data_IF_757289656589
#
_entry.id   IF_757289656589
#
_cell.length_a   1.000
_cell.length_b   1.000
_cell.length_c   1.000
_cell.angle_alpha   90.00
_cell.angle_beta   90.00
_cell.angle_gamma   90.00
#
_symmetry.space_group_name_H-M   'P 1'
#
loop_
_entity.id
_entity.type
_entity.pdbx_description
1 polymer ?
#
# COMPACT_ATOMS: atom_id res chain seq x y z
N UNK A 1 -5.38 14.78 -18.27
CA UNK A 1 -5.20 14.05 -17.93
C UNK A 1 -5.30 13.65 -17.18
N UNK A 2 -5.32 13.37 -16.98
CA UNK A 2 -4.96 12.64 -17.18
C UNK A 2 -5.87 11.80 -16.25
N UNK A 3 -5.20 10.52 -16.53
CA UNK A 3 -5.83 9.69 -15.98
C UNK A 3 -5.51 9.76 -14.65
N UNK A 4 -6.92 10.23 -13.49
CA UNK A 4 -6.57 10.18 -11.77
C UNK A 4 -6.06 8.29 -11.90
N UNK A 5 -5.99 8.62 -10.30
CA UNK A 5 -6.19 7.55 -9.68
C UNK A 5 -7.12 7.08 -9.21
N UNK A 6 -7.34 5.92 -9.75
CA UNK A 6 -8.60 4.86 -9.16
C UNK A 6 -8.66 3.84 -8.20
N UNK A 7 -7.29 3.42 -8.13
CA UNK A 7 -6.81 2.47 -6.32
C UNK A 7 -5.79 2.91 -5.96
N UNK A 8 -6.14 3.19 -4.73
CA UNK A 8 -5.52 3.60 -3.90
C UNK A 8 -5.31 2.30 -2.84
N UNK A 9 -4.26 2.08 -2.69
CA UNK A 9 -4.05 0.81 -1.70
C UNK A 9 -2.86 0.55 -0.62
N UNK A 10 -2.71 0.62 0.74
CA UNK A 10 -2.44 0.71 1.36
C UNK A 10 -1.57 -1.01 1.97
N UNK A 11 0.05 -0.96 2.43
CA UNK A 11 0.40 -2.16 2.50
C UNK A 11 0.31 -2.44 3.98
N UNK A 12 0.31 -3.46 4.58
CA UNK A 12 0.80 -4.24 6.12
C UNK A 12 0.34 -5.52 5.86
N UNK A 13 0.98 -6.16 7.19
CA UNK A 13 0.55 -7.71 7.74
C UNK A 13 -0.60 -7.76 8.08
N UNK A 14 -1.55 -9.01 8.40
CA UNK A 14 -2.68 -9.16 8.52
C UNK A 14 -2.02 -9.42 10.13
N UNK A 15 -3.05 -9.27 11.38
CA UNK A 15 -3.27 -9.95 12.41
C UNK A 15 -3.21 -8.55 13.75
N UNK A 16 -3.87 -8.59 14.96
CA UNK A 16 -3.17 -7.64 15.58
C UNK A 16 -1.87 -7.45 16.32
N UNK A 17 -1.29 -8.63 16.42
CA UNK A 17 0.40 -8.29 16.64
C UNK A 17 0.93 -7.29 15.70
N UNK A 18 0.49 -7.06 14.07
CA UNK A 18 0.99 -5.83 12.88
C UNK A 18 0.60 -5.12 13.41
N UNK A 19 0.03 -4.91 13.85
CA UNK A 19 -1.42 -3.27 13.75
C UNK A 19 -0.46 -2.06 13.43
N UNK A 20 0.19 -1.66 14.47
CA UNK A 20 0.77 -1.06 15.05
C UNK A 20 2.42 -0.90 14.86
N UNK A 21 3.20 -1.66 13.73
CA UNK A 21 3.93 -2.24 13.80
C UNK A 21 4.39 -1.05 12.21
N UNK A 22 5.89 -0.51 12.31
CA UNK A 22 5.99 0.62 11.21
C UNK A 22 5.44 -0.01 9.72
N UNK A 23 5.75 -1.15 9.21
CA UNK A 23 5.58 -1.92 7.72
C UNK A 23 4.08 -1.89 7.57
N UNK A 24 3.31 -1.50 8.65
CA UNK A 24 1.54 -1.59 8.37
C UNK A 24 1.27 0.14 8.26
N UNK A 25 2.19 0.72 8.01
CA UNK A 25 2.12 2.27 7.82
C UNK A 25 0.69 2.53 6.68
N UNK A 26 1.16 1.99 5.34
CA UNK A 26 0.65 1.93 4.74
C UNK A 26 -0.82 1.29 4.79
N UNK A 27 -1.24 0.11 6.03
CA UNK A 27 -2.34 0.19 5.97
C UNK A 27 -2.63 1.00 6.82
N UNK A 28 -2.45 1.49 7.82
CA UNK A 28 -2.95 2.74 8.46
C UNK A 28 -3.29 3.82 8.05
N UNK A 29 -2.64 3.89 7.01
CA UNK A 29 -2.92 4.91 6.22
C UNK A 29 -4.47 5.38 5.56
N UNK A 30 -4.54 3.77 4.54
CA UNK A 30 -5.67 3.44 4.14
C UNK A 30 -7.36 3.73 5.07
N UNK A 31 -6.72 3.23 6.41
CA UNK A 31 -7.96 2.49 7.20
C UNK A 31 -8.27 4.64 7.97
N UNK A 32 -7.12 5.07 7.96
CA UNK A 32 -7.58 6.54 8.30
C UNK A 32 -8.09 7.60 7.15
N UNK A 33 -7.73 7.17 6.11
CA UNK A 33 -8.08 7.77 4.52
C UNK A 33 -9.73 7.30 4.90
N UNK A 34 -10.23 6.26 4.94
CA UNK A 34 -11.70 5.81 4.66
C UNK A 34 -12.35 6.46 6.17
N UNK A 35 -11.84 6.23 7.43
CA UNK A 35 -12.58 7.44 8.31
C UNK A 35 -13.09 8.55 7.98
N UNK A 36 -12.07 8.94 7.65
CA UNK A 36 -12.29 10.69 7.13
C UNK A 36 -13.37 10.86 5.84
N UNK A 37 -13.61 9.86 5.07
CA UNK A 37 -14.45 9.98 4.31
C UNK A 37 -15.64 8.93 4.36
N UNK A 38 -15.87 8.23 5.91
CA UNK A 38 -17.02 7.84 6.03
C UNK A 38 -17.08 6.63 5.60
N UNK A 39 -15.81 6.12 4.66
CA UNK A 39 -16.12 4.75 3.80
C UNK A 39 -16.10 3.24 5.06
N UNK A 40 -16.89 2.47 4.36
CA UNK A 40 -16.64 1.19 5.55
C UNK A 40 -16.05 0.32 5.09
N UNK A 41 -14.90 -0.17 6.15
CA UNK A 41 -14.03 -1.27 4.66
C UNK A 41 -14.72 -2.48 4.91
N UNK A 42 -14.96 -3.39 3.85
CA UNK A 42 -15.25 -4.68 4.05
C UNK A 42 -14.14 -5.83 3.57
N UNK A 43 -14.53 -7.03 4.49
CA UNK A 43 -13.00 -7.43 3.30
C UNK A 43 -14.51 -8.44 2.16
N UNK A 44 -13.13 -8.56 1.36
CA UNK A 44 -13.84 -8.96 -0.27
C UNK A 44 -12.67 -10.18 -0.64
N UNK A 45 -12.85 -11.72 -0.22
CA UNK A 45 -12.26 -12.95 -0.23
C UNK A 45 -11.73 -12.93 -1.83
N UNK A 46 -12.78 -12.56 -2.82
CA UNK A 46 -12.22 -12.36 -4.32
C UNK A 46 -10.86 -11.63 -4.48
N UNK A 47 -10.89 -10.12 -3.63
CA UNK A 47 -10.02 -9.57 -3.69
C UNK A 47 -8.80 -9.39 -2.78
N UNK A 48 -9.06 -10.23 -1.71
CA UNK A 48 -7.56 -10.87 -1.22
C UNK A 48 -7.54 -9.49 0.20
N UNK A 49 -8.26 -8.81 0.74
CA UNK A 49 -8.26 -7.62 1.05
C UNK A 49 -9.27 -7.52 1.48
N UNK A 50 -9.32 -5.81 2.28
CA UNK A 50 -10.38 -5.22 2.64
C UNK A 50 -10.24 -3.79 1.54
N UNK A 51 -11.62 -3.66 1.05
CA UNK A 51 -11.94 -3.06 0.43
C UNK A 51 -12.93 -2.06 0.37
N UNK A 52 -12.94 -0.60 -0.01
CA UNK A 52 -13.70 0.18 -0.21
C UNK A 52 -14.46 1.06 -0.93
N UNK A 53 -14.95 2.22 -1.26
CA UNK A 53 -15.12 2.98 -2.59
C UNK A 53 -15.48 4.67 -2.30
N UNK A 54 -14.36 5.17 -2.33
CA UNK A 54 -14.78 7.01 -2.16
C UNK A 54 -14.95 7.72 -3.01
N UNK A 55 -15.63 9.04 -3.27
CA UNK A 55 -16.00 9.28 -4.53
C UNK A 55 -15.48 11.54 -4.17
N UNK A 56 -14.17 11.04 -4.87
CA UNK A 56 -13.68 12.60 -4.60
C UNK A 56 -13.65 13.71 -5.78
N UNK A 57 -14.03 14.53 -6.18
CA UNK A 57 -14.24 15.56 -7.24
C UNK A 57 -15.21 14.77 -8.16
N UNK A 58 -16.44 13.73 -7.96
CA UNK A 58 -17.00 13.03 -8.77
C UNK A 58 -16.73 11.92 -9.73
N UNK A 59 -14.93 11.57 -9.16
CA UNK A 59 -14.88 10.28 -9.50
C UNK A 59 -14.63 9.42 -8.37
N UNK A 60 -14.89 7.61 -8.76
CA UNK A 60 -14.51 6.84 -8.07
C UNK A 60 -13.36 6.14 -7.75
N UNK A 61 -12.91 6.27 -6.59
CA UNK A 61 -11.51 5.62 -5.96
C UNK A 61 -11.67 4.54 -5.06
N UNK A 62 -11.51 3.46 -5.38
CA UNK A 62 -11.38 2.18 -4.57
C UNK A 62 -9.97 2.09 -3.71
N UNK A 63 -10.30 2.06 -2.56
CA UNK A 63 -9.19 1.51 -1.48
C UNK A 63 -9.52 0.02 -1.46
N UNK A 64 -7.89 -0.08 -1.03
CA UNK A 64 -7.39 -2.14 -0.67
C UNK A 64 -6.50 -1.84 0.21
N UNK A 65 -7.00 -2.10 1.28
CA UNK A 65 -5.56 -3.20 2.51
C UNK A 65 -5.95 -4.60 2.07
N UNK A 66 -4.32 -5.45 1.48
CA UNK A 66 -4.12 -6.63 1.18
C UNK A 66 -4.36 -7.19 2.48
N UNK A 67 -4.83 -8.46 2.60
CA UNK A 67 -5.00 -9.31 4.11
C UNK A 67 -4.05 -10.02 3.64
N UNK A 68 -3.73 -10.61 2.84
CA UNK A 68 -2.07 -11.16 2.66
C UNK A 68 -1.25 -11.03 3.54
N UNK A 69 -0.10 -11.79 3.99
CA UNK A 69 1.23 -11.45 4.61
C UNK A 69 1.79 -10.19 3.23
N UNK A 70 2.55 -9.51 4.05
CA UNK A 70 3.32 -8.35 3.10
C UNK A 70 3.95 -8.43 1.74
N UNK A 71 4.24 -10.02 1.32
CA UNK A 71 5.32 -10.75 0.65
C UNK A 71 4.64 -11.25 -0.59
N UNK A 72 2.80 -10.86 -0.16
CA UNK A 72 2.03 -11.56 -1.36
C UNK A 72 0.87 -10.29 -1.39
N UNK A 73 1.58 -9.29 -0.65
CA UNK A 73 0.42 -8.02 -1.55
C UNK A 73 0.02 -7.82 -3.61
N UNK A 74 0.73 -8.54 -3.68
CA UNK A 74 0.57 -8.19 -5.25
C UNK A 74 -0.97 -9.50 -5.60
N UNK A 75 -0.78 -9.88 -4.97
CA UNK A 75 -2.01 -11.18 -5.58
C UNK A 75 -3.44 -9.98 -5.36
N UNK A 76 -3.77 -9.51 -4.37
CA UNK A 76 -4.77 -8.60 -3.87
C UNK A 76 -4.54 -7.52 -5.04
N UNK A 77 -3.53 -6.99 -5.29
CA UNK A 77 -3.77 -5.47 -6.22
C UNK A 77 -3.47 -6.10 -7.46
N UNK A 78 -3.01 -7.03 -7.77
CA UNK A 78 -3.66 -8.03 -9.44
C UNK A 78 -5.28 -8.32 -9.66
N UNK A 79 -5.57 -8.90 -8.63
CA UNK A 79 -7.10 -9.28 -8.58
C UNK A 79 -7.63 -7.89 -8.79
N UNK A 80 -7.41 -7.25 -8.16
CA UNK A 80 -8.53 -6.11 -8.12
C UNK A 80 -8.70 -5.09 -9.44
N UNK A 81 -7.37 -4.72 -9.55
CA UNK A 81 -6.63 -3.95 -10.80
C UNK A 81 -7.16 -4.43 -11.72
N UNK A 82 -7.22 -5.84 -12.13
CA UNK A 82 -7.69 -7.00 -13.50
C UNK A 82 -9.23 -6.70 -13.75
N UNK A 83 -9.89 -7.19 -12.21
CA UNK A 83 -11.82 -7.37 -12.28
C UNK A 83 -12.39 -5.78 -12.55
N UNK A 84 -11.54 -4.48 -12.29
CA UNK A 84 -11.67 -3.35 -12.68
C UNK A 84 -10.89 -2.86 -13.82
N UNK A 85 -10.15 -3.45 -14.47
CA UNK A 85 -9.57 -2.91 -15.94
C UNK A 85 -8.91 -1.57 -15.35
N UNK A 86 -8.19 -1.42 -14.03
CA UNK A 86 -7.50 -0.41 -14.06
C UNK A 86 -6.08 -0.74 -14.21
N UNK A 87 -5.24 0.32 -14.62
CA UNK A 87 -4.05 -0.09 -15.02
C UNK A 87 -2.42 0.53 -13.78
N UNK A 88 -1.73 -0.01 -14.23
CA UNK A 88 -0.69 0.17 -13.12
C UNK A 88 -0.42 1.65 -13.07
N UNK A 89 -0.74 2.65 -13.92
CA UNK A 89 -0.46 4.14 -13.89
C UNK A 89 -2.06 5.02 -13.04
N UNK A 90 -2.95 4.11 -12.91
CA UNK A 90 -3.94 4.17 -12.35
C UNK A 90 -4.27 4.12 -10.61
N UNK A 91 -2.99 3.57 -10.39
CA UNK A 91 -2.51 3.11 -9.19
C UNK A 91 -1.98 3.81 -7.97
N UNK A 92 -2.32 3.97 -7.42
CA UNK A 92 -1.28 4.57 -6.02
C UNK A 92 -1.18 3.42 -4.66
N UNK A 93 0.09 3.55 -4.31
CA UNK A 93 0.51 2.66 -3.50
C UNK A 93 1.18 3.20 -2.33
N UNK A 94 0.24 3.09 -0.95
CA UNK A 94 0.85 3.48 -0.14
C UNK A 94 2.05 2.49 1.03
N UNK A 95 3.26 2.97 1.31
CA UNK A 95 3.96 2.21 2.26
C UNK A 95 5.17 2.63 2.82
N UNK A 96 5.43 1.64 4.07
CA UNK A 96 6.74 2.29 4.86
C UNK A 96 7.86 2.13 3.94
N UNK A 97 8.44 3.58 4.47
CA UNK A 97 9.91 3.89 3.57
C UNK A 97 10.54 4.22 4.69
N UNK A 98 11.98 3.58 4.36
CA UNK A 98 13.32 3.05 5.34
C UNK A 98 13.88 4.89 4.95
N UNK A 99 14.17 5.03 4.20
CA UNK A 99 14.51 6.02 2.97
C UNK A 99 14.45 7.45 3.64
N UNK A 100 13.43 7.85 4.60
CA UNK A 100 12.67 8.97 4.58
C UNK A 100 12.41 9.40 6.22
N UNK A 101 12.73 10.32 6.72
CA UNK A 101 12.48 10.10 8.58
C UNK A 101 10.80 10.18 8.90
N UNK A 102 10.86 9.88 9.86
CA UNK A 102 9.71 9.81 10.45
C UNK A 102 8.68 10.81 10.12
N UNK A 103 7.30 10.99 9.62
CA UNK A 103 6.34 12.08 9.37
C UNK A 103 6.69 12.56 8.30
N UNK A 104 7.63 12.07 7.18
CA UNK A 104 7.93 12.77 6.01
C UNK A 104 7.33 11.98 5.10
N UNK A 105 6.56 12.64 4.32
CA UNK A 105 5.49 11.94 2.82
C UNK A 105 5.90 12.20 1.52
N UNK A 106 6.63 11.85 1.00
CA UNK A 106 6.57 11.32 -0.82
C UNK A 106 6.20 11.05 -0.86
N UNK A 107 5.19 11.36 -2.62
CA UNK A 107 4.68 10.86 -3.52
C UNK A 107 6.12 10.77 -4.73
N UNK A 108 6.14 9.31 -5.55
CA UNK A 108 6.59 8.90 -6.36
C UNK A 108 6.35 8.28 -7.58
N UNK A 109 6.18 8.41 -8.83
CA UNK A 109 5.63 7.84 -9.89
C UNK A 109 6.84 6.52 -10.53
N UNK A 110 6.78 4.98 -10.62
CA UNK A 110 7.45 4.23 -10.72
C UNK A 110 8.60 3.85 -9.87
N UNK A 111 9.62 3.14 -10.42
CA UNK A 111 11.01 2.70 -9.54
C UNK A 111 11.41 1.91 -9.08
N UNK A 112 12.41 0.73 -8.71
CA UNK A 112 12.46 -0.38 -8.22
C UNK A 112 11.53 -0.23 -6.57
N UNK A 113 11.52 -1.35 -6.22
CA UNK A 113 11.31 -2.00 -4.85
C UNK A 113 11.88 -1.75 -3.48
N UNK A 114 13.14 -1.25 -3.91
CA UNK A 114 13.89 -0.53 -2.57
C UNK A 114 14.20 -2.14 -1.82
N UNK A 115 14.17 -3.00 -2.02
CA UNK A 115 13.88 -4.00 -1.21
C UNK A 115 12.23 -4.50 -0.19
N UNK A 116 11.69 -3.80 -0.78
CA UNK A 116 10.15 -3.97 0.24
C UNK A 116 9.53 -4.98 -0.13
N UNK A 117 9.34 -5.89 0.25
CA UNK A 117 8.52 -7.19 0.07
C UNK A 117 7.18 -7.26 -0.64
N UNK A 118 6.44 -6.32 -0.23
CA UNK A 118 4.92 -5.32 -0.64
C UNK A 118 5.57 -5.11 -2.08
N UNK A 119 6.06 -4.43 -2.14
CA UNK A 119 6.29 -3.55 -3.51
C UNK A 119 7.29 -4.33 -4.38
N UNK A 120 7.78 -5.20 -4.20
CA UNK A 120 8.47 -6.56 -4.93
C UNK A 120 7.95 -7.58 -5.68
N UNK A 121 6.54 -7.89 -4.60
CA UNK A 121 5.36 -8.63 -5.23
C UNK A 121 4.70 -7.76 -6.32
N UNK A 122 4.11 -6.93 -5.88
CA UNK A 122 2.98 -6.12 -6.99
C UNK A 122 3.77 -5.99 -8.19
N UNK A 123 4.60 -5.24 -7.86
CA UNK A 123 5.80 -5.74 -9.30
C UNK A 123 5.39 -7.02 -10.31
N UNK A 124 5.87 -8.19 -9.55
CA UNK A 124 6.18 -8.95 -10.08
C UNK A 124 4.78 -9.58 -10.86
N UNK A 125 3.34 -9.41 -9.99
CA UNK A 125 2.27 -9.85 -10.41
C UNK A 125 1.61 -8.69 -11.23
N UNK A 126 1.99 -7.54 -11.45
CA UNK A 126 1.57 -6.47 -12.44
C UNK A 126 2.22 -6.92 -14.01
N UNK A 127 3.09 -8.50 -14.20
CA UNK A 127 3.71 -8.93 -15.12
C UNK A 127 5.22 -7.43 -15.41
N UNK A 128 5.53 -7.25 -14.18
CA UNK A 128 6.81 -7.02 -13.91
C UNK A 128 6.49 -5.17 -14.38
N UNK A 129 5.43 -4.79 -14.33
CA UNK A 129 5.62 -3.09 -14.34
C UNK A 129 5.22 -2.97 -13.79
N UNK A 130 6.23 -1.31 -13.20
CA UNK A 130 6.60 -0.42 -11.92
C UNK A 130 6.00 0.59 -11.95
N UNK A 131 5.75 1.14 -13.16
CA UNK A 131 4.64 2.74 -13.20
C UNK A 131 3.72 3.12 -12.53
N UNK A 132 3.44 2.48 -11.46
CA UNK A 132 2.51 2.81 -10.38
C UNK A 132 2.97 3.47 -9.79
N UNK A 133 2.42 4.75 -9.00
CA UNK A 133 2.38 5.85 -7.96
C UNK A 133 2.39 5.22 -6.37
N UNK A 134 3.39 5.93 -5.90
CA UNK A 134 3.91 5.24 -4.26
C UNK A 134 3.80 6.27 -3.95
N UNK A 135 3.15 6.23 -2.57
CA UNK A 135 2.93 7.39 -1.72
C UNK A 135 3.88 6.75 -0.07
N UNK A 136 4.94 7.49 -0.29
CA UNK A 136 6.14 6.97 0.55
C UNK A 136 6.49 7.23 2.40
N UNK A 137 5.76 6.20 3.04
CA UNK A 137 5.61 7.15 4.15
C UNK A 137 6.81 6.79 5.19
N UNK A 138 7.61 7.61 5.62
CA UNK A 138 8.93 7.67 6.52
C UNK A 138 8.76 6.75 7.32
N UNK A 139 9.60 6.11 7.78
CA UNK A 139 9.61 5.37 9.16
C UNK A 139 11.08 5.41 9.55
N UNK A 140 12.22 6.11 9.07
CA UNK A 140 13.46 5.86 9.32
C UNK A 140 13.78 4.54 9.07
N UNK A 141 15.19 4.79 8.94
CA UNK A 141 16.30 3.22 8.78
C UNK A 141 16.86 3.14 10.46
N UNK A 142 17.33 2.19 10.46
CA UNK A 142 18.21 1.49 11.63
C UNK A 142 19.54 1.49 12.11
N UNK A 143 19.98 2.07 10.47
CA UNK A 143 21.51 2.37 10.40
C UNK A 143 22.42 0.83 9.74
N UNK A 144 21.78 -0.08 10.20
CA UNK A 144 22.24 -1.68 9.55
C UNK A 144 20.99 -2.01 9.13
N UNK A 145 21.70 -2.78 7.53
CA UNK A 145 20.34 -3.69 6.90
C UNK A 145 20.37 -4.90 7.56
N UNK A 146 21.12 -5.53 8.55
CA UNK A 146 20.50 -6.84 8.83
C UNK A 146 19.68 -6.12 10.08
N UNK A 147 19.15 -4.82 10.78
CA UNK A 147 18.24 -4.75 11.56
C UNK A 147 17.10 -4.35 11.07
N UNK A 148 16.88 -4.44 9.40
CA UNK A 148 16.01 -4.07 8.83
C UNK A 148 14.53 -4.48 9.43
N UNK A 149 14.49 -6.19 9.37
CA UNK A 149 13.17 -6.89 9.60
C UNK A 149 12.84 -6.40 10.96
N UNK A 150 13.52 -6.61 12.19
CA UNK A 150 13.14 -6.36 13.06
C UNK A 150 13.15 -4.52 13.33
N UNK A 151 13.10 -3.77 12.98
CA UNK A 151 13.01 -2.49 12.70
C UNK A 151 11.42 -2.16 12.13
N UNK A 152 11.15 -2.95 10.77
CA UNK A 152 9.90 -2.67 10.42
C UNK A 152 9.06 -3.28 11.09
N UNK A 153 8.96 -4.32 11.68
CA UNK A 153 7.92 -5.43 12.32
C UNK A 153 7.67 -4.76 13.91
N UNK A 154 8.70 -4.10 14.52
CA UNK A 154 8.53 -3.01 15.73
C UNK A 154 7.30 -2.40 15.51
N UNK A 155 6.77 -1.52 16.92
CA UNK A 155 6.16 -0.28 16.72
C UNK A 155 6.79 1.00 16.45
N UNK A 156 6.15 1.90 15.57
CA UNK A 156 6.69 3.03 16.07
C UNK A 156 6.37 3.66 16.93
N UNK A 157 7.54 5.02 17.37
CA UNK A 157 7.06 5.85 18.56
C UNK A 157 6.13 6.23 18.74
#
# INVERSE_FOLDING_TARGET
>A
MTQGIKLIVGLGNPGPEYDLTRHNAGALFIERLADRHNVGLRAESKFFGLTGRLTIDGQDIRLLIPTTFMNRSGQAVAALAGFYRITPEEILVAHDELDLPPGVVKCKKGGGHGGHNGLRDIIAQLGNQNTFYRLRLGIGHPGHSSQVTGFVLGRAP
#
